data_IF_409174563202
#
_entry.id   IF_409174563202
#
_cell.length_a   1.000
_cell.length_b   1.000
_cell.length_c   1.000
_cell.angle_alpha   90.00
_cell.angle_beta   90.00
_cell.angle_gamma   90.00
#
_symmetry.space_group_name_H-M   'P 1'
#
loop_
_entity.id
_entity.type
_entity.pdbx_description
1 polymer ?
#
# COMPACT_ATOMS: atom_id res chain seq x y z
N UNK A 1 -8.70 -29.19 10.03
CA UNK A 1 -8.67 -28.09 11.10
C UNK A 1 -7.69 -28.67 12.21
N UNK A 2 -6.31 -28.16 11.77
CA UNK A 2 -5.15 -27.92 13.41
C UNK A 2 -5.78 -26.66 14.26
N UNK A 3 -6.20 -27.10 15.04
CA UNK A 3 -6.45 -25.92 15.87
C UNK A 3 -5.82 -25.54 16.69
N UNK A 4 -4.38 -26.06 17.28
CA UNK A 4 -3.11 -25.91 17.86
C UNK A 4 -2.23 -26.97 17.75
N UNK A 5 -0.75 -26.40 16.83
CA UNK A 5 0.18 -27.30 16.60
C UNK A 5 1.34 -26.53 16.39
N UNK A 6 2.74 -27.01 17.04
CA UNK A 6 3.57 -26.84 16.81
C UNK A 6 4.03 -27.34 15.81
N UNK A 7 5.10 -27.25 14.36
CA UNK A 7 5.58 -28.38 13.90
C UNK A 7 7.03 -27.65 13.92
N UNK A 8 7.68 -28.75 14.97
CA UNK A 8 8.75 -28.92 14.95
C UNK A 8 10.07 -27.67 15.72
N UNK A 9 10.70 -27.69 16.22
CA UNK A 9 12.11 -26.98 16.76
C UNK A 9 13.25 -27.20 16.43
N UNK A 10 13.87 -26.24 15.57
CA UNK A 10 15.52 -26.96 15.12
C UNK A 10 16.57 -25.73 15.73
N UNK A 11 17.36 -26.60 16.16
CA UNK A 11 18.24 -25.49 16.92
C UNK A 11 19.10 -24.86 15.50
N UNK A 12 19.39 -25.04 14.69
CA UNK A 12 20.35 -24.91 13.63
C UNK A 12 20.28 -25.46 12.31
N UNK A 13 20.37 -24.77 11.29
CA UNK A 13 20.24 -24.89 9.81
C UNK A 13 21.33 -24.73 8.80
N UNK A 14 22.11 -25.79 8.40
CA UNK A 14 23.39 -25.30 8.00
C UNK A 14 23.35 -26.33 6.28
N UNK A 15 23.29 -25.18 5.21
CA UNK A 15 23.28 -26.04 3.71
C UNK A 15 22.01 -26.92 3.71
N UNK A 16 21.05 -26.92 4.45
CA UNK A 16 19.64 -27.80 4.41
C UNK A 16 18.27 -26.83 4.06
N UNK A 17 17.61 -27.58 3.52
CA UNK A 17 15.67 -27.02 3.34
C UNK A 17 14.70 -27.89 4.71
N UNK A 18 14.19 -26.83 5.17
CA UNK A 18 12.93 -26.64 5.63
C UNK A 18 11.34 -26.63 4.65
N UNK A 19 10.82 -27.20 4.81
CA UNK A 19 9.61 -27.49 3.19
C UNK A 19 8.39 -27.56 4.57
N UNK A 20 7.58 -26.97 4.33
CA UNK A 20 6.40 -26.96 5.20
C UNK A 20 5.46 -26.88 3.80
N UNK A 21 4.26 -27.73 3.44
CA UNK A 21 3.80 -27.70 2.69
C UNK A 21 2.21 -28.27 3.06
N UNK A 22 1.27 -26.97 2.30
CA UNK A 22 -0.73 -27.27 2.36
C UNK A 22 -0.71 -27.51 4.27
N UNK A 23 -1.01 -25.81 4.77
CA UNK A 23 -1.89 -25.38 5.59
C UNK A 23 -3.30 -24.56 5.45
N UNK A 24 -4.25 -25.05 5.86
CA UNK A 24 -5.07 -24.67 4.96
C UNK A 24 -5.74 -23.58 5.84
N UNK A 25 -6.03 -23.45 7.00
CA UNK A 25 -5.99 -22.19 7.90
C UNK A 25 -5.65 -22.18 9.61
N UNK A 26 -4.96 -21.17 10.08
CA UNK A 26 -4.88 -21.15 11.42
C UNK A 26 -5.23 -19.90 11.86
N UNK A 27 -6.22 -20.73 13.45
CA UNK A 27 -5.74 -18.80 14.02
C UNK A 27 -5.51 -19.20 15.33
N UNK A 28 -5.25 -18.52 15.88
CA UNK A 28 -4.36 -18.16 16.99
C UNK A 28 -3.31 -18.93 17.94
N UNK A 29 -3.18 -19.65 16.34
CA UNK A 29 -1.78 -20.72 16.52
C UNK A 29 -0.91 -19.97 16.42
N UNK A 30 0.38 -20.81 16.83
CA UNK A 30 1.97 -20.34 16.23
C UNK A 30 2.51 -21.38 15.10
N UNK A 31 2.26 -20.85 13.71
CA UNK A 31 2.99 -22.05 12.58
C UNK A 31 4.75 -21.57 13.33
N UNK A 32 4.94 -22.42 14.28
CA UNK A 32 6.60 -22.46 14.19
C UNK A 32 6.66 -23.46 12.96
N UNK A 33 7.18 -23.04 11.73
CA UNK A 33 7.71 -24.09 10.96
C UNK A 33 8.99 -24.09 10.98
N UNK A 34 9.91 -23.63 11.73
CA UNK A 34 10.95 -23.61 12.35
C UNK A 34 11.68 -22.82 13.24
N UNK A 35 11.61 -22.63 14.65
CA UNK A 35 12.22 -22.20 15.64
C UNK A 35 13.83 -22.33 15.29
N UNK A 36 14.29 -21.19 14.37
CA UNK A 36 15.50 -21.77 14.33
C UNK A 36 16.52 -20.22 14.60
N UNK A 37 17.57 -20.45 15.86
CA UNK A 37 18.33 -19.65 16.18
C UNK A 37 19.29 -19.13 14.79
N UNK A 38 19.55 -20.30 13.95
CA UNK A 38 20.72 -19.77 13.31
C UNK A 38 20.31 -20.30 11.57
N UNK A 39 19.81 -20.06 10.65
CA UNK A 39 19.78 -20.04 9.16
C UNK A 39 21.40 -19.42 8.70
N UNK A 40 22.37 -20.64 7.73
CA UNK A 40 23.37 -20.38 7.38
C UNK A 40 23.15 -21.29 6.12
N UNK A 41 23.53 -20.45 5.44
CA UNK A 41 23.71 -21.17 3.86
C UNK A 41 22.07 -21.97 3.39
N UNK A 42 20.72 -21.84 4.30
CA UNK A 42 20.19 -22.94 4.24
C UNK A 42 18.58 -21.91 3.57
N UNK A 43 17.45 -22.76 3.53
CA UNK A 43 16.27 -21.94 2.87
C UNK A 43 15.27 -22.69 3.72
N UNK A 44 14.40 -22.33 3.90
CA UNK A 44 13.02 -22.21 4.65
C UNK A 44 11.90 -21.99 3.92
N UNK A 45 11.43 -22.58 3.30
CA UNK A 45 9.93 -22.67 2.15
C UNK A 45 9.04 -22.85 2.68
N UNK A 46 7.96 -21.91 2.76
CA UNK A 46 6.39 -22.45 3.24
C UNK A 46 5.36 -21.95 2.06
N UNK A 47 5.01 -23.18 1.60
CA UNK A 47 4.00 -23.09 0.61
C UNK A 47 2.78 -23.38 1.02
N UNK A 48 1.35 -22.73 0.82
CA UNK A 48 0.31 -22.48 0.67
C UNK A 48 -0.43 -22.34 2.15
N UNK A 49 -0.38 -20.86 2.75
CA UNK A 49 -1.60 -20.95 3.89
C UNK A 49 -2.17 -20.03 3.09
N UNK A 50 -3.89 -20.65 3.49
CA UNK A 50 -4.85 -19.78 3.04
C UNK A 50 -5.35 -18.69 4.02
N UNK A 51 -5.44 -18.44 5.69
CA UNK A 51 -5.52 -17.39 6.39
C UNK A 51 -4.31 -17.90 7.24
N UNK A 52 -4.05 -16.68 8.15
CA UNK A 52 -3.03 -16.67 9.58
C UNK A 52 -3.82 -15.27 10.27
N UNK A 53 -4.65 -15.62 11.50
CA UNK A 53 -5.00 -15.13 12.28
C UNK A 53 -4.03 -15.09 13.86
N UNK A 54 -3.82 -13.66 14.31
CA UNK A 54 -2.80 -13.93 15.61
C UNK A 54 -1.74 -14.62 16.14
N UNK A 55 -0.99 -15.27 14.35
CA UNK A 55 0.10 -16.50 14.72
C UNK A 55 1.09 -16.10 14.45
N UNK A 56 2.74 -16.65 14.13
CA UNK A 56 4.03 -15.96 13.64
C UNK A 56 4.44 -17.73 12.34
N UNK A 57 4.51 -16.90 11.19
CA UNK A 57 5.42 -18.44 10.49
C UNK A 57 6.30 -18.25 10.28
N UNK A 58 6.98 -17.83 11.07
CA UNK A 58 8.84 -18.03 10.74
C UNK A 58 9.19 -16.99 11.74
N UNK A 59 9.68 -17.82 12.90
CA UNK A 59 10.97 -16.97 13.61
C UNK A 59 12.20 -17.63 13.80
N UNK A 60 13.09 -16.87 12.82
CA UNK A 60 14.61 -17.71 12.69
C UNK A 60 15.63 -15.99 13.59
N UNK A 61 16.75 -16.21 14.58
CA UNK A 61 17.44 -15.36 15.40
C UNK A 61 18.49 -14.42 14.14
N UNK A 62 19.15 -15.60 13.57
CA UNK A 62 19.82 -15.40 12.43
C UNK A 62 19.89 -15.50 11.12
N UNK A 63 19.66 -15.04 9.73
CA UNK A 63 20.22 -15.33 8.57
C UNK A 63 21.40 -14.92 8.09
N UNK A 64 22.02 -16.03 7.74
CA UNK A 64 23.58 -15.81 7.18
C UNK A 64 23.72 -16.31 5.75
N UNK A 65 23.50 -15.41 4.65
CA UNK A 65 23.35 -16.22 3.30
C UNK A 65 22.59 -17.26 2.79
N UNK A 66 21.38 -17.23 3.77
CA UNK A 66 20.41 -17.68 3.66
C UNK A 66 18.96 -17.25 3.40
N UNK A 67 17.97 -17.88 3.08
CA UNK A 67 16.54 -17.40 2.40
C UNK A 67 15.60 -18.14 3.10
N UNK A 68 14.55 -17.53 3.05
CA UNK A 68 13.43 -17.55 3.47
C UNK A 68 12.12 -17.03 2.91
N UNK A 69 11.45 -18.64 1.88
CA UNK A 69 10.97 -17.95 1.30
C UNK A 69 8.96 -18.49 1.64
N UNK A 70 8.45 -17.38 1.57
CA UNK A 70 6.54 -17.53 1.77
C UNK A 70 5.63 -17.39 -0.07
N UNK A 71 5.53 -18.34 0.13
CA UNK A 71 5.23 -18.70 -1.75
C UNK A 71 3.78 -17.99 -1.59
N UNK A 72 2.62 -17.79 -0.79
CA UNK A 72 1.49 -17.80 -1.25
C UNK A 72 0.94 -18.01 0.16
N UNK A 73 0.37 -16.36 0.99
CA UNK A 73 -0.47 -16.55 1.61
C UNK A 73 -2.05 -15.37 1.18
N UNK A 74 -2.79 -16.35 1.33
CA UNK A 74 -3.86 -14.98 1.48
C UNK A 74 -4.58 -14.15 2.02
N UNK A 75 -4.46 -14.13 3.46
CA UNK A 75 -4.76 -13.14 4.24
C UNK A 75 -3.80 -13.56 5.16
N UNK A 76 -3.15 -12.21 5.81
CA UNK A 76 -2.80 -12.14 7.43
C UNK A 76 -3.48 -11.02 8.11
N UNK A 77 -4.29 -11.22 9.11
CA UNK A 77 -4.88 -10.83 10.16
C UNK A 77 -4.20 -10.50 11.52
N UNK A 78 -3.45 -9.50 11.98
CA UNK A 78 -3.10 -9.14 13.25
C UNK A 78 -1.89 -10.65 13.64
N UNK A 79 -1.02 -11.05 12.26
CA UNK A 79 -0.23 -12.04 12.45
C UNK A 79 1.14 -11.45 12.07
N UNK A 80 2.46 -12.39 12.17
CA UNK A 80 3.68 -11.89 11.22
C UNK A 80 4.03 -13.45 10.64
N UNK A 81 4.45 -12.66 9.50
CA UNK A 81 5.11 -14.01 8.48
C UNK A 81 6.49 -14.41 8.85
N UNK A 82 7.49 -13.02 9.56
CA UNK A 82 8.57 -13.14 9.56
C UNK A 82 9.27 -12.13 10.83
N UNK A 83 9.58 -12.97 11.58
CA UNK A 83 10.62 -12.18 13.04
C UNK A 83 12.13 -12.81 12.97
N UNK A 84 12.70 -11.77 12.74
CA UNK A 84 14.38 -12.05 12.44
C UNK A 84 15.24 -11.06 13.42
N UNK A 85 16.08 -11.37 14.13
CA UNK A 85 16.88 -10.82 14.75
C UNK A 85 17.73 -9.60 13.99
N UNK A 86 18.03 -10.84 13.08
CA UNK A 86 19.43 -9.74 11.79
C UNK A 86 19.46 -11.26 10.86
N UNK A 87 20.03 -10.48 9.72
CA UNK A 87 20.12 -10.75 8.44
C UNK A 87 21.65 -10.11 7.82
N UNK A 88 22.02 -11.21 7.52
CA UNK A 88 23.81 -10.71 6.61
C UNK A 88 24.04 -11.86 5.37
N UNK A 89 24.01 -10.78 4.40
CA UNK A 89 24.07 -11.74 2.84
C UNK A 89 22.80 -12.84 2.70
N UNK A 90 21.53 -12.66 3.83
CA UNK A 90 20.52 -13.26 3.13
C UNK A 90 19.15 -13.05 2.77
N UNK A 91 18.46 -13.31 2.62
CA UNK A 91 16.99 -12.83 2.01
C UNK A 91 15.39 -13.20 2.66
N UNK A 92 14.68 -12.71 2.85
CA UNK A 92 12.94 -13.16 3.28
C UNK A 92 12.19 -12.80 2.25
N UNK A 93 11.72 -13.52 1.39
CA UNK A 93 10.67 -13.34 0.16
C UNK A 93 9.31 -13.75 0.63
N UNK A 94 8.50 -12.77 0.29
CA UNK A 94 7.05 -12.89 0.41
C UNK A 94 6.26 -12.75 -0.88
N UNK A 95 6.18 -13.66 -1.49
CA UNK A 95 5.77 -13.67 -3.16
C UNK A 95 4.17 -13.59 -3.09
N UNK A 96 4.05 -14.32 -2.31
CA UNK A 96 2.13 -13.45 -2.89
C UNK A 96 1.19 -13.24 -1.61
N UNK A 97 0.92 -11.87 -0.99
CA UNK A 97 0.14 -12.03 -0.15
C UNK A 97 -1.29 -11.13 -0.52
N UNK A 98 -2.07 -11.53 0.06
CA UNK A 98 -3.38 -11.37 -0.33
C UNK A 98 -4.54 -10.15 0.01
N UNK A 99 -4.02 -9.72 1.54
CA UNK A 99 -4.38 -9.08 2.52
C UNK A 99 -3.77 -8.90 3.60
N UNK A 100 -3.41 -7.55 3.94
CA UNK A 100 -3.09 -7.59 5.32
C UNK A 100 -4.24 -6.74 6.56
N UNK A 101 -4.35 -7.52 7.15
CA UNK A 101 -5.15 -6.53 8.37
C UNK A 101 -4.61 -6.25 9.20
N UNK A 102 -4.15 -5.29 10.05
CA UNK A 102 -3.25 -4.74 10.73
C UNK A 102 -1.81 -5.88 11.69
N UNK A 103 -1.52 -6.59 10.52
CA UNK A 103 -0.35 -7.91 11.01
C UNK A 103 1.02 -7.01 10.49
N UNK A 104 1.98 -7.95 10.49
CA UNK A 104 3.70 -7.32 10.63
C UNK A 104 4.39 -8.07 9.72
N UNK A 105 4.70 -8.21 7.96
CA UNK A 105 5.04 -9.06 7.47
C UNK A 105 6.40 -9.36 7.48
N UNK A 106 7.50 -8.62 8.23
CA UNK A 106 8.94 -8.65 8.93
C UNK A 106 9.24 -7.88 9.98
N UNK A 107 9.33 -8.33 10.83
CA UNK A 107 10.32 -7.18 12.08
C UNK A 107 11.64 -7.96 12.22
N UNK A 108 12.29 -7.11 11.82
CA UNK A 108 14.23 -7.34 11.35
C UNK A 108 14.58 -5.73 12.25
N UNK A 109 15.72 -6.63 13.05
CA UNK A 109 16.62 -5.40 13.91
C UNK A 109 17.37 -4.73 13.14
N UNK A 110 18.20 -5.37 12.41
CA UNK A 110 19.64 -5.34 11.54
C UNK A 110 19.29 -6.10 10.21
N UNK A 111 20.25 -5.50 9.13
CA UNK A 111 20.10 -6.15 8.21
C UNK A 111 21.49 -5.29 7.55
N UNK A 112 22.73 -6.09 7.14
CA UNK A 112 23.65 -6.22 6.41
C UNK A 112 24.06 -6.83 5.10
N UNK A 113 24.11 -6.06 3.68
CA UNK A 113 24.25 -6.74 2.72
C UNK A 113 22.86 -7.45 2.39
N UNK A 114 22.05 -7.62 3.24
CA UNK A 114 20.55 -8.77 2.88
C UNK A 114 19.47 -7.83 2.34
N UNK A 115 18.53 -8.82 1.92
CA UNK A 115 17.21 -7.89 1.27
C UNK A 115 16.40 -8.44 1.89
N UNK A 116 14.80 -7.56 1.92
CA UNK A 116 13.33 -8.11 2.12
C UNK A 116 12.46 -7.68 0.63
N UNK A 117 11.99 -9.20 0.10
CA UNK A 117 11.30 -8.62 -0.87
C UNK A 117 9.72 -9.17 -0.41
N UNK A 118 8.75 -8.26 -0.23
CA UNK A 118 7.47 -8.15 -0.61
C UNK A 118 6.08 -8.25 -1.47
N UNK A 119 5.89 -8.70 -2.12
CA UNK A 119 4.96 -8.91 -3.19
C UNK A 119 3.47 -8.78 -2.36
N UNK A 120 2.41 -7.56 -1.60
CA UNK A 120 1.26 -7.36 -1.84
C UNK A 120 0.20 -7.16 -2.50
N UNK A 121 -0.09 -8.07 -2.87
CA UNK A 121 -1.31 -8.34 -4.06
C UNK A 121 -2.51 -7.31 -4.04
N UNK A 122 -2.60 -6.80 -2.54
CA UNK A 122 -3.92 -5.90 -2.41
C UNK A 122 -3.64 -4.40 -2.04
N UNK A 123 -2.60 -4.27 -2.74
CA UNK A 123 -2.26 -2.83 -3.05
C UNK A 123 -3.06 -2.32 -4.40
N UNK A 124 -4.24 -1.92 -4.36
CA UNK A 124 -4.94 -1.85 -5.78
C UNK A 124 -4.86 0.22 -5.59
N UNK A 125 -4.38 0.64 -6.51
CA UNK A 125 -4.63 1.88 -7.30
C UNK A 125 -6.16 2.01 -7.35
N UNK A 126 -6.92 2.75 -6.65
CA UNK A 126 -8.17 3.02 -6.92
C UNK A 126 -8.19 4.60 -7.67
N UNK A 127 -8.67 5.00 -9.01
CA UNK A 127 -8.66 6.07 -10.05
C UNK A 127 -10.16 6.70 -9.64
N UNK A 128 -10.71 7.45 -8.91
CA UNK A 128 -12.01 8.19 -9.26
C UNK A 128 -11.86 9.53 -10.05
N UNK A 129 -12.59 9.46 -11.32
CA UNK A 129 -12.81 10.79 -12.31
C UNK A 129 -14.07 11.89 -11.94
N UNK A 130 -13.89 13.05 -12.27
CA UNK A 130 -14.91 13.69 -12.44
C UNK A 130 -14.79 15.05 -13.85
N UNK A 131 -15.73 15.17 -14.43
CA UNK A 131 -15.56 16.18 -15.18
C UNK A 131 -15.83 17.44 -14.43
N UNK A 132 -15.30 18.59 -14.41
CA UNK A 132 -16.35 20.45 -14.04
C UNK A 132 -16.31 20.70 -15.01
N UNK A 133 -17.53 20.69 -15.51
CA UNK A 133 -18.16 21.42 -16.69
C UNK A 133 -18.33 23.04 -17.08
N UNK A 134 -18.16 23.87 -15.79
CA UNK A 134 -19.17 25.07 -16.22
C UNK A 134 -18.06 26.12 -15.22
N UNK A 135 -16.65 26.39 -15.63
CA UNK A 135 -16.12 27.02 -14.85
C UNK A 135 -16.45 28.35 -15.67
N UNK A 136 -17.27 29.18 -15.65
CA UNK A 136 -17.94 30.71 -15.87
C UNK A 136 -16.88 31.58 -15.30
N UNK A 137 -16.26 33.32 -15.59
CA UNK A 137 -15.90 33.91 -15.26
C UNK A 137 -16.38 34.32 -13.43
N UNK A 138 -15.47 35.06 -12.61
CA UNK A 138 -15.53 34.89 -11.36
C UNK A 138 -16.71 34.16 -10.64
N UNK A 139 -17.35 32.74 -10.79
CA UNK A 139 -17.85 32.23 -10.14
C UNK A 139 -16.71 30.81 -10.02
N UNK A 140 -15.81 30.06 -9.00
CA UNK A 140 -15.11 29.09 -8.44
C UNK A 140 -15.83 27.85 -8.80
N UNK A 141 -15.60 27.16 -9.20
CA UNK A 141 -16.43 25.37 -8.93
C UNK A 141 -15.61 24.49 -7.67
N UNK A 142 -16.01 23.83 -7.28
CA UNK A 142 -16.11 22.65 -7.00
C UNK A 142 -15.96 21.38 -7.51
N UNK A 143 -15.37 20.32 -7.04
CA UNK A 143 -15.98 18.89 -7.56
C UNK A 143 -16.53 18.69 -6.52
N UNK A 144 -17.00 16.95 -6.81
CA UNK A 144 -17.81 16.01 -6.11
C UNK A 144 -16.35 16.02 -5.35
N UNK A 145 -17.05 15.79 -3.97
CA UNK A 145 -16.47 14.72 -2.95
C UNK A 145 -15.79 13.97 -2.96
N UNK A 146 -14.91 13.41 -2.75
CA UNK A 146 -14.38 11.71 -2.67
C UNK A 146 -13.66 11.34 -1.14
N UNK A 147 -14.16 10.57 -0.42
CA UNK A 147 -13.61 9.82 0.59
C UNK A 147 -12.30 9.44 0.35
N UNK A 148 -11.18 10.55 1.06
CA UNK A 148 -9.60 9.84 0.83
C UNK A 148 -9.42 9.18 1.94
N UNK A 149 -10.10 9.28 3.18
CA UNK A 149 -9.46 8.74 4.36
C UNK A 149 -8.85 7.45 4.38
N UNK A 150 -9.12 6.54 3.13
CA UNK A 150 -8.56 5.18 3.36
C UNK A 150 -7.44 5.17 2.49
N UNK A 151 -6.57 5.97 2.05
CA UNK A 151 -5.77 6.29 1.17
C UNK A 151 -4.41 6.53 1.70
N UNK A 152 -3.46 5.86 1.45
CA UNK A 152 -1.63 5.89 1.97
C UNK A 152 -1.22 6.84 1.41
N UNK A 153 -1.41 7.12 -0.22
CA UNK A 153 -0.37 7.50 -1.33
C UNK A 153 -1.47 8.22 -2.08
N UNK A 154 -2.16 9.80 -2.06
CA UNK A 154 -2.85 9.82 -2.91
C UNK A 154 -2.07 10.90 -3.80
N UNK A 155 -2.21 10.70 -4.97
CA UNK A 155 -2.09 11.65 -6.12
C UNK A 155 -2.77 11.56 -7.05
N UNK A 156 -3.06 13.40 -7.48
CA UNK A 156 -4.24 13.52 -8.35
C UNK A 156 -3.74 14.20 -9.79
N UNK A 157 -4.35 14.04 -10.83
CA UNK A 157 -4.25 15.23 -11.92
C UNK A 157 -4.95 15.54 -12.50
N UNK A 158 -5.02 16.68 -13.39
CA UNK A 158 -6.04 17.59 -14.01
C UNK A 158 -5.91 17.75 -15.49
N UNK A 159 -6.76 17.32 -16.10
CA UNK A 159 -6.54 17.50 -17.67
C UNK A 159 -7.56 19.19 -17.82
N UNK A 160 -7.19 19.60 -18.65
CA UNK A 160 -8.11 20.09 -19.45
C UNK A 160 -8.68 19.85 -20.77
N UNK A 161 -10.67 20.06 -20.32
CA UNK A 161 -10.87 19.09 -21.74
C UNK A 161 -11.48 19.97 -22.56
N UNK A 162 -12.14 21.37 -22.34
CA UNK A 162 -12.75 22.16 -22.96
C UNK A 162 -12.59 23.65 -22.63
N UNK A 163 -13.07 24.13 -23.62
CA UNK A 163 -12.86 26.06 -23.22
C UNK A 163 -12.01 26.88 -23.86
N UNK A 164 -11.88 28.12 -23.82
CA UNK A 164 -11.60 29.14 -24.25
C UNK A 164 -9.40 29.03 -24.02
N UNK A 165 -8.84 30.09 -24.56
CA UNK A 165 -6.98 30.00 -24.52
C UNK A 165 -6.69 29.98 -23.43
N UNK A 166 -7.66 30.75 -22.49
CA UNK A 166 -6.85 31.16 -21.10
C UNK A 166 -7.08 29.89 -20.35
N UNK A 167 -5.78 30.12 -19.49
CA UNK A 167 -5.13 28.89 -18.14
C UNK A 167 -6.53 28.70 -17.33
N UNK A 168 -6.70 27.83 -16.86
CA UNK A 168 -7.34 26.88 -15.43
C UNK A 168 -6.68 26.99 -14.65
N UNK A 169 -6.73 27.38 -12.96
CA UNK A 169 -6.27 27.19 -11.83
C UNK A 169 -7.14 26.05 -11.10
N UNK A 170 -6.26 24.94 -10.37
CA UNK A 170 -6.76 24.66 -9.66
C UNK A 170 -6.13 24.08 -8.48
N UNK A 171 -6.62 24.13 -7.80
CA UNK A 171 -6.33 24.08 -5.85
C UNK A 171 -6.88 22.61 -5.29
N UNK A 172 -6.06 21.85 -4.83
CA UNK A 172 -6.98 20.59 -3.42
C UNK A 172 -7.45 21.25 -2.10
N UNK A 173 -8.96 21.27 -2.25
CA UNK A 173 -9.35 21.52 -0.69
C UNK A 173 -9.48 20.10 0.23
N UNK A 174 -9.74 20.27 1.43
CA UNK A 174 -9.84 19.42 2.37
C UNK A 174 -10.62 19.49 3.75
N UNK A 175 -11.50 18.70 3.99
CA UNK A 175 -12.87 18.45 5.09
C UNK A 175 -12.73 17.48 6.02
N UNK A 176 -12.62 17.31 7.10
CA UNK A 176 -12.57 16.23 7.93
C UNK A 176 -13.93 15.35 7.98
N UNK A 177 -14.96 16.65 7.31
CA UNK A 177 -17.04 16.12 7.11
C UNK A 177 -16.94 16.51 6.25
N UNK A 178 -17.75 14.90 5.26
CA UNK A 178 -18.64 15.36 3.96
C UNK A 178 -18.76 16.98 3.22
N UNK A 179 -19.65 17.27 4.41
CA UNK A 179 -20.31 18.41 4.18
C UNK A 179 -20.30 20.02 4.66
N UNK A 180 -18.59 19.72 5.28
CA UNK A 180 -18.18 20.68 6.21
C UNK A 180 -17.52 22.10 5.23
N UNK A 181 -16.65 22.35 6.02
CA UNK A 181 -16.38 23.31 5.25
C UNK A 181 -14.74 23.55 4.81
N UNK A 182 -14.55 23.43 3.37
CA UNK A 182 -13.37 22.99 2.81
C UNK A 182 -12.64 24.05 3.15
N UNK A 183 -11.16 23.39 3.26
CA UNK A 183 -9.73 24.62 3.12
C UNK A 183 -8.95 24.05 2.11
N UNK A 184 -8.48 25.23 1.05
CA UNK A 184 -7.26 24.94 0.00
C UNK A 184 -6.33 24.63 0.94
N UNK A 185 -5.40 23.23 0.52
CA UNK A 185 -4.03 22.17 0.83
C UNK A 185 -3.24 22.33 -0.61
N UNK A 186 -2.63 22.34 -0.21
CA UNK A 186 -0.97 21.58 -0.90
C UNK A 186 -1.14 22.28 -2.05
N UNK A 187 -0.70 22.02 -3.55
CA UNK A 187 -0.11 22.68 -4.56
C UNK A 187 -0.89 23.02 -5.35
N UNK A 188 -0.84 23.97 -6.60
CA UNK A 188 -1.76 24.78 -7.21
C UNK A 188 -1.12 24.18 -8.45
N UNK A 189 -1.97 23.99 -9.16
CA UNK A 189 -1.68 23.77 -10.45
C UNK A 189 -2.21 24.58 -11.71
N UNK A 190 -1.92 24.81 -13.22
CA UNK A 190 -2.29 25.57 -13.73
C UNK A 190 -2.22 24.91 -15.53
N UNK A 191 -3.20 24.59 -16.11
CA UNK A 191 -3.49 23.99 -17.02
C UNK A 191 -3.61 24.76 -18.40
N UNK A 192 -3.10 25.02 -19.52
CA UNK A 192 -3.23 26.05 -20.14
C UNK A 192 -4.04 25.74 -21.41
N UNK A 193 -3.60 24.76 -22.48
CA UNK A 193 -4.22 24.26 -23.79
C UNK A 193 -4.82 23.04 -23.50
N UNK A 194 -6.13 22.87 -24.54
CA UNK A 194 -6.65 21.40 -24.45
C UNK A 194 -6.02 20.59 -24.50
N UNK A 195 -6.27 19.34 -23.90
CA UNK A 195 -5.23 18.52 -24.05
C UNK A 195 -3.97 17.94 -22.71
N UNK A 196 -3.84 19.71 -22.33
CA UNK A 196 -3.05 19.60 -21.26
C UNK A 196 -3.09 19.21 -19.92
N UNK A 197 -1.87 18.03 -19.19
CA UNK A 197 -2.39 17.24 -17.83
C UNK A 197 -1.22 17.83 -16.90
N UNK A 198 -1.72 18.35 -15.72
CA UNK A 198 -0.79 18.07 -14.65
C UNK A 198 -1.15 17.42 -13.37
N UNK A 199 -0.04 16.75 -13.55
CA UNK A 199 0.14 15.68 -11.87
C UNK A 199 0.82 16.56 -10.27
N UNK A 200 0.45 16.48 -9.02
CA UNK A 200 0.17 17.20 -8.48
C UNK A 200 0.46 16.10 -7.31
N UNK A 201 1.36 16.20 -5.86
CA UNK A 201 1.26 15.51 -4.91
C UNK A 201 0.62 16.47 -3.83
N UNK A 202 0.20 15.93 -2.56
CA UNK A 202 -0.30 16.71 -1.45
C UNK A 202 0.44 15.65 -0.62
N UNK A 203 1.07 16.62 0.86
CA UNK A 203 1.53 15.68 1.72
C UNK A 203 0.54 15.66 3.50
N UNK A 204 -1.07 16.08 2.97
CA UNK A 204 -1.83 16.93 3.51
C UNK A 204 -3.17 15.50 3.46
N UNK A 205 -2.95 14.78 4.34
CA UNK A 205 -4.01 13.83 4.61
C UNK A 205 -5.07 14.26 5.29
N UNK A 206 -6.51 13.80 5.12
CA UNK A 206 -7.77 14.66 5.45
C UNK A 206 -8.94 13.18 4.71
N UNK A 207 -10.05 13.66 5.31
CA UNK A 207 -11.20 11.95 5.30
C UNK A 207 -11.58 12.49 3.68
N UNK A 208 -12.10 14.10 3.62
CA UNK A 208 -12.85 14.43 2.40
C UNK A 208 -12.33 15.26 1.20
N UNK A 209 -11.66 14.86 0.24
CA UNK A 209 -10.78 15.50 -0.58
C UNK A 209 -12.14 15.89 -1.90
N UNK A 210 -11.91 17.56 -2.51
CA UNK A 210 -12.45 17.87 -3.96
C UNK A 210 -11.11 18.79 -4.36
N UNK A 211 -11.75 19.01 -5.16
CA UNK A 211 -10.93 20.35 -6.48
C UNK A 211 -11.36 21.20 -6.38
N UNK A 212 -10.73 22.49 -6.20
CA UNK A 212 -11.27 23.84 -6.52
C UNK A 212 -10.81 24.58 -7.90
N UNK A 213 -11.43 24.72 -8.68
CA UNK A 213 -11.19 25.29 -9.90
C UNK A 213 -11.41 26.52 -10.23
N UNK A 214 -10.28 27.35 -10.62
CA UNK A 214 -10.31 28.51 -11.45
C UNK A 214 -10.46 29.03 -12.66
N UNK A 215 -11.01 30.73 -12.97
CA UNK A 215 -10.54 30.80 -14.56
C UNK A 215 -10.40 32.41 -14.52
N UNK A 216 -9.48 33.05 -15.59
CA UNK A 216 -9.90 34.50 -16.08
C UNK A 216 -10.67 34.56 -17.15
N UNK A 217 -10.96 33.45 -17.58
CA UNK A 217 -11.81 32.97 -19.47
C UNK A 217 -12.91 33.93 -18.95
N UNK A 218 -13.11 34.38 -19.99
CA UNK A 218 -15.00 35.04 -20.45
C UNK A 218 -15.96 34.08 -21.31
N UNK A 219 -14.96 32.64 -21.52
CA UNK A 219 -15.86 31.33 -21.76
C UNK A 219 -15.78 30.16 -21.04
N UNK A 220 -16.91 29.44 -21.21
CA UNK A 220 -16.88 28.19 -20.12
C UNK A 220 -15.73 27.13 -20.43
N UNK A 221 -15.04 26.87 -19.07
CA UNK A 221 -13.89 26.34 -19.02
C UNK A 221 -14.04 25.02 -18.69
N UNK A 222 -13.43 23.85 -19.22
CA UNK A 222 -13.99 22.11 -18.43
C UNK A 222 -12.55 21.68 -18.22
N UNK A 223 -12.44 21.37 -16.90
CA UNK A 223 -11.55 20.07 -16.68
C UNK A 223 -11.79 19.02 -16.26
N UNK A 224 -10.96 17.78 -16.30
CA UNK A 224 -11.28 16.23 -15.78
C UNK A 224 -10.01 16.41 -14.83
N UNK A 225 -10.73 15.70 -13.60
CA UNK A 225 -9.90 15.61 -12.67
C UNK A 225 -9.72 14.42 -12.11
N UNK A 226 -8.73 13.93 -11.81
CA UNK A 226 -8.48 12.54 -11.59
C UNK A 226 -7.88 12.53 -9.65
N UNK A 227 -8.35 11.44 -9.06
CA UNK A 227 -7.97 11.30 -7.93
C UNK A 227 -7.42 9.61 -7.65
N UNK A 228 -6.08 9.41 -7.77
CA UNK A 228 -5.17 8.26 -7.99
C UNK A 228 -4.98 8.12 -6.00
N UNK A 229 -5.74 7.27 -5.65
CA UNK A 229 -5.01 6.83 -3.94
C UNK A 229 -4.52 5.09 -4.48
N UNK A 230 -3.92 5.01 -3.46
CA UNK A 230 -2.69 3.89 -2.62
C UNK A 230 -4.18 3.42 -1.53
N UNK A 231 -4.76 1.93 -1.46
CA UNK A 231 -5.19 1.72 -0.26
C UNK A 231 -3.98 1.02 -0.13
#
# INVERSE_FOLDING_TARGET
MICNGTITKVSSITNGTVDVTQLSSLTSGTVNVTQVSSLTNGTVDVTQLSSLTNGTITKVSSITNGTVDVAQLNSLTSGTIAKVDSITNGTVDVTQLSSLTSGTITNISSITNGSVNVNITDRYFNQTSETVSTIALATPQYSTAVDTSKMQDITWYVKKVAGGTMPVTVSVAVCPEQNGTYVLVGETATVGAVGSAKALSSSYYMHYTRVYCTTAATTNQSVQVFFNGRY
#
